data_IF_099193915164
#
_entry.id   IF_099193915164
#
_cell.length_a   1.000
_cell.length_b   1.000
_cell.length_c   1.000
_cell.angle_alpha   90.00
_cell.angle_beta   90.00
_cell.angle_gamma   90.00
#
_symmetry.space_group_name_H-M   'P 1'
#
loop_
_entity.id
_entity.type
_entity.pdbx_description
1 polymer ?
#
# COMPACT_ATOMS: atom_id res chain seq x y z
N UNK A 1 18.12 -3.35 -23.00
CA UNK A 1 17.17 -3.76 -23.04
C UNK A 1 15.84 -2.87 -22.78
N UNK A 2 15.81 -1.28 -22.88
CA UNK A 2 15.22 0.17 -22.60
C UNK A 2 14.76 0.68 -23.97
N UNK A 3 15.26 -0.04 -25.42
CA UNK A 3 14.61 0.33 -26.43
C UNK A 3 13.72 0.00 -26.73
N UNK A 4 13.05 -1.40 -26.28
CA UNK A 4 12.51 -2.04 -26.69
C UNK A 4 10.63 -1.67 -26.07
N UNK A 5 10.97 -1.00 -24.92
CA UNK A 5 9.64 -0.28 -24.42
C UNK A 5 9.44 0.96 -24.17
N UNK A 6 10.49 1.77 -24.84
CA UNK A 6 10.25 2.85 -25.27
C UNK A 6 9.25 3.32 -26.43
N UNK A 7 9.65 2.03 -27.56
CA UNK A 7 8.60 2.11 -28.52
C UNK A 7 7.16 1.61 -27.91
N UNK A 8 6.54 1.25 -27.32
CA UNK A 8 5.01 1.11 -26.74
C UNK A 8 4.83 2.58 -26.30
N UNK A 9 5.59 3.67 -26.19
CA UNK A 9 5.05 4.55 -25.00
C UNK A 9 4.92 4.70 -23.75
N UNK A 10 5.21 3.70 -23.00
CA UNK A 10 5.24 3.28 -21.54
C UNK A 10 7.27 3.92 -21.23
N UNK A 11 7.23 4.41 -20.71
CA UNK A 11 8.07 5.36 -19.91
C UNK A 11 8.01 5.49 -18.95
N UNK A 12 8.72 3.94 -17.86
CA UNK A 12 8.78 3.44 -16.89
C UNK A 12 9.32 4.57 -16.19
N UNK A 13 10.62 4.51 -16.70
CA UNK A 13 11.91 5.18 -15.73
C UNK A 13 11.45 7.03 -15.85
N UNK A 14 11.71 7.75 -14.47
CA UNK A 14 11.43 9.29 -14.78
C UNK A 14 10.01 9.69 -14.70
N UNK A 15 8.94 8.60 -14.76
CA UNK A 15 7.74 9.42 -14.77
C UNK A 15 6.38 8.71 -13.49
N UNK A 16 5.77 9.23 -13.95
CA UNK A 16 4.12 9.21 -12.44
C UNK A 16 4.24 7.43 -13.04
N UNK A 17 4.33 6.79 -13.87
CA UNK A 17 4.19 5.72 -13.99
C UNK A 17 5.05 4.36 -12.98
N UNK A 18 6.39 4.95 -12.94
CA UNK A 18 7.37 4.17 -12.48
C UNK A 18 6.95 4.90 -11.03
N UNK A 19 6.80 5.61 -10.24
CA UNK A 19 6.10 5.82 -8.77
C UNK A 19 5.05 4.98 -8.52
N UNK A 20 3.96 5.00 -9.41
CA UNK A 20 3.05 3.91 -9.34
C UNK A 20 3.80 2.23 -9.40
N UNK A 21 4.08 1.85 -10.07
CA UNK A 21 5.07 1.02 -10.57
C UNK A 21 5.95 0.33 -8.96
N UNK A 22 6.97 1.33 -8.32
CA UNK A 22 7.48 1.30 -7.55
C UNK A 22 6.79 0.95 -6.21
N UNK A 23 5.58 1.70 -5.99
CA UNK A 23 4.90 1.36 -4.66
C UNK A 23 4.04 0.64 -4.82
N UNK A 24 3.91 -0.18 -5.94
CA UNK A 24 3.45 -1.12 -6.30
C UNK A 24 4.01 -2.59 -5.58
N UNK A 25 5.25 -2.57 -6.40
CA UNK A 25 6.29 -3.37 -5.54
C UNK A 25 6.13 -4.59 -4.46
N UNK A 26 6.48 -2.49 -4.07
CA UNK A 26 6.70 -2.40 -2.31
C UNK A 26 5.46 -2.84 -1.62
N UNK A 27 3.99 -2.30 -1.58
CA UNK A 27 3.29 -2.61 -0.66
C UNK A 27 2.74 -4.35 -1.59
N UNK A 28 2.74 -5.01 -2.50
CA UNK A 28 2.19 -6.29 -2.84
C UNK A 28 2.72 -7.34 -1.48
N UNK A 29 3.75 -7.39 -0.91
CA UNK A 29 3.92 -8.32 -0.49
C UNK A 29 3.20 -8.50 1.02
N UNK A 30 2.95 -6.99 1.05
CA UNK A 30 1.79 -7.23 2.55
C UNK A 30 0.99 -7.09 2.29
N UNK A 31 0.32 -6.95 1.45
CA UNK A 31 -1.29 -7.07 0.89
C UNK A 31 -1.28 -8.85 0.94
N UNK A 32 -0.29 -9.60 0.18
CA UNK A 32 -0.12 -10.86 0.19
C UNK A 32 -0.11 -11.69 1.35
N UNK A 33 0.67 -10.94 2.23
CA UNK A 33 0.73 -11.89 3.28
C UNK A 33 -0.55 -11.37 4.64
N UNK A 34 -1.02 -10.48 4.56
CA UNK A 34 -2.44 -10.25 4.74
C UNK A 34 -3.38 -10.70 4.18
N UNK A 35 -3.60 -11.19 3.07
CA UNK A 35 -4.61 -11.65 2.35
C UNK A 35 -4.99 -13.55 2.57
N UNK A 36 -3.57 -13.90 2.36
CA UNK A 36 -2.98 -15.23 3.28
C UNK A 36 -3.66 -15.50 4.83
N UNK A 37 -3.36 -14.74 5.80
CA UNK A 37 -3.83 -14.52 7.27
C UNK A 37 -5.47 -14.51 7.07
N UNK A 38 -5.83 -13.98 6.46
CA UNK A 38 -7.34 -13.26 6.30
C UNK A 38 -8.13 -14.93 6.20
N UNK A 39 -7.41 -15.05 4.80
CA UNK A 39 -8.11 -16.35 4.11
C UNK A 39 -8.22 -18.04 5.23
N UNK A 40 -6.64 -17.92 5.93
CA UNK A 40 -6.29 -19.06 6.95
C UNK A 40 -6.75 -18.96 7.77
N UNK A 41 -7.88 -17.43 8.39
CA UNK A 41 -8.84 -17.78 9.44
C UNK A 41 -9.88 -18.41 9.81
N UNK A 42 -10.59 -18.94 8.08
CA UNK A 42 -11.99 -18.88 8.18
C UNK A 42 -11.94 -20.56 8.51
N UNK A 43 -12.96 -20.77 8.74
CA UNK A 43 -12.99 -22.40 9.13
C UNK A 43 -13.80 -23.38 7.91
N UNK A 44 -12.80 -24.06 7.03
CA UNK A 44 -13.15 -24.72 6.36
C UNK A 44 -14.20 -26.06 6.11
N UNK A 45 -14.80 -25.99 7.29
CA UNK A 45 -16.30 -26.26 7.30
C UNK A 45 -17.68 -25.03 6.67
N UNK A 46 -17.02 -24.11 6.46
CA UNK A 46 -17.64 -23.10 5.66
C UNK A 46 -17.97 -23.33 4.54
N UNK A 47 -16.39 -23.88 3.98
CA UNK A 47 -16.45 -24.01 2.45
C UNK A 47 -16.63 -25.27 1.94
N UNK A 48 -16.69 -26.69 2.70
CA UNK A 48 -17.28 -27.77 2.83
C UNK A 48 -19.11 -27.70 2.37
N UNK A 49 -19.72 -27.42 3.39
CA UNK A 49 -21.12 -27.11 3.40
C UNK A 49 -21.40 -26.20 2.43
N UNK A 50 -21.07 -25.23 2.10
CA UNK A 50 -21.77 -24.74 0.67
C UNK A 50 -21.26 -25.66 -0.50
N UNK A 51 -19.93 -26.18 -0.71
CA UNK A 51 -19.95 -27.50 -1.29
C UNK A 51 -21.21 -28.40 -1.86
N UNK A 52 -21.59 -28.45 -1.08
CA UNK A 52 -22.35 -29.61 -0.33
C UNK A 52 -23.89 -29.42 -0.88
N UNK A 53 -24.26 -27.55 -0.99
CA UNK A 53 -25.50 -27.71 -1.00
C UNK A 53 -25.28 -26.94 -2.77
N UNK A 54 -24.06 -27.57 -3.39
CA UNK A 54 -23.94 -27.54 -5.00
C UNK A 54 -23.53 -26.25 -5.44
N UNK A 55 -22.81 -25.31 -4.45
CA UNK A 55 -21.72 -24.55 -5.04
C UNK A 55 -20.14 -24.83 -5.69
N UNK A 56 -20.36 -23.85 -7.14
CA UNK A 56 -18.96 -24.36 -7.67
C UNK A 56 -18.21 -23.67 -6.84
N UNK A 57 -16.61 -24.13 -6.76
CA UNK A 57 -15.67 -23.59 -6.22
C UNK A 57 -15.53 -21.72 -6.19
N UNK A 58 -16.02 -21.20 -7.72
CA UNK A 58 -15.80 -19.56 -7.75
C UNK A 58 -16.97 -19.24 -6.82
N UNK A 59 -18.25 -19.91 -6.46
CA UNK A 59 -19.16 -19.42 -5.82
C UNK A 59 -18.63 -19.71 -4.67
N UNK A 60 -18.33 -20.29 -3.78
CA UNK A 60 -17.39 -20.52 -2.74
C UNK A 60 -16.56 -19.22 -2.44
N UNK A 61 -15.47 -19.18 -3.64
CA UNK A 61 -14.95 -17.93 -2.89
C UNK A 61 -15.77 -16.82 -3.05
N UNK A 62 -16.37 -17.00 -4.12
CA UNK A 62 -17.23 -15.16 -4.24
C UNK A 62 -18.38 -14.92 -3.16
N UNK A 63 -19.12 -15.61 -2.88
CA UNK A 63 -20.60 -15.95 -1.80
C UNK A 63 -20.26 -16.43 -0.43
N UNK A 64 -18.91 -16.68 0.41
CA UNK A 64 -18.61 -17.41 1.39
C UNK A 64 -17.07 -16.88 1.64
N UNK A 65 -16.04 -17.04 1.09
CA UNK A 65 -14.38 -16.74 1.83
C UNK A 65 -14.51 -15.03 1.76
N UNK A 66 -14.84 -14.65 0.58
CA UNK A 66 -15.04 -13.06 0.39
C UNK A 66 -15.66 -11.99 1.47
N UNK A 67 -16.93 -12.65 1.32
CA UNK A 67 -17.80 -11.93 2.84
C UNK A 67 -17.04 -12.27 4.02
N UNK A 68 -16.29 -13.53 4.02
CA UNK A 68 -16.49 -13.57 5.46
C UNK A 68 -14.84 -13.00 6.08
N UNK A 69 -14.01 -12.46 5.04
CA UNK A 69 -12.77 -12.26 5.07
C UNK A 69 -12.48 -10.60 4.93
N UNK A 70 -13.46 -10.10 4.54
CA UNK A 70 -14.00 -8.10 3.79
C UNK A 70 -13.23 -7.77 5.03
N UNK A 71 -13.58 -7.46 5.74
CA UNK A 71 -12.96 -6.86 7.12
C UNK A 71 -11.43 -7.08 7.11
N UNK A 72 -10.60 -8.25 7.10
CA UNK A 72 -9.60 -8.30 7.31
C UNK A 72 -8.49 -8.36 5.86
N UNK A 73 -9.51 -7.85 4.42
CA UNK A 73 -9.12 -7.74 3.02
C UNK A 73 -9.24 -6.39 3.37
N UNK A 74 -9.78 -5.19 4.16
CA UNK A 74 -9.79 -4.09 3.77
C UNK A 74 -8.84 -3.76 4.65
N UNK A 75 -8.71 -4.64 5.83
CA UNK A 75 -7.24 -4.11 6.60
C UNK A 75 -6.01 -4.38 6.01
N UNK A 76 -5.91 -5.18 5.39
CA UNK A 76 -4.95 -5.42 4.43
C UNK A 76 -4.77 -4.36 3.13
N UNK A 77 -5.77 -4.29 2.91
CA UNK A 77 -5.82 -3.00 1.51
C UNK A 77 -5.14 -1.70 2.06
N UNK A 78 -5.81 -1.67 3.38
CA UNK A 78 -5.41 -0.52 4.29
C UNK A 78 -4.02 -0.29 4.69
N UNK A 79 -3.19 -1.63 5.04
CA UNK A 79 -1.83 -1.85 5.63
C UNK A 79 -0.65 -1.29 4.30
N UNK A 80 -1.05 -1.73 3.17
CA UNK A 80 -0.51 -1.79 1.71
C UNK A 80 -0.28 -0.20 2.17
N UNK A 81 -1.67 0.23 1.83
CA UNK A 81 -1.31 1.54 1.46
C UNK A 81 -0.68 2.44 2.27
N UNK A 82 -1.11 2.71 3.66
CA UNK A 82 0.00 2.74 4.67
C UNK A 82 1.65 2.47 4.23
N UNK A 83 2.00 1.32 3.66
CA UNK A 83 3.66 1.12 3.53
C UNK A 83 3.47 1.78 2.02
N UNK A 84 2.88 1.78 1.19
CA UNK A 84 3.28 2.49 -0.04
C UNK A 84 2.93 4.47 0.07
N UNK A 85 2.60 4.61 0.85
CA UNK A 85 3.00 5.88 1.24
C UNK A 85 4.15 6.37 1.60
N UNK A 86 4.37 5.70 2.72
CA UNK A 86 5.56 5.44 3.24
C UNK A 86 7.14 5.58 2.46
N UNK A 87 6.49 5.13 1.01
CA UNK A 87 8.28 4.30 -0.12
C UNK A 87 8.58 5.41 -0.50
N UNK A 88 9.78 5.31 -0.10
CA UNK A 88 10.95 6.21 -0.79
C UNK A 88 11.94 5.80 -1.30
N UNK A 89 12.65 5.08 -1.02
CA UNK A 89 13.64 4.87 -1.89
C UNK A 89 13.42 3.51 -2.87
N UNK A 90 12.52 2.52 -3.59
CA UNK A 90 12.36 1.97 -4.68
C UNK A 90 11.45 3.21 -5.59
N UNK A 91 10.92 4.34 -4.96
CA UNK A 91 10.60 5.17 -5.97
C UNK A 91 11.59 6.16 -6.53
N UNK A 92 12.51 6.90 -5.40
CA UNK A 92 13.99 7.41 -5.90
C UNK A 92 14.57 6.41 -6.87
N UNK A 93 15.05 5.60 -6.94
CA UNK A 93 15.20 4.53 -7.36
C UNK A 93 15.09 4.73 -9.28
N UNK A 94 14.04 4.33 -9.14
CA UNK A 94 12.62 4.20 -10.51
C UNK A 94 12.52 4.93 -11.03
N UNK A 95 11.55 6.31 -10.46
CA UNK A 95 10.89 7.39 -11.33
C UNK A 95 12.34 8.86 -11.26
N UNK A 96 13.43 8.31 -9.84
CA UNK A 96 13.79 9.61 -10.18
C UNK A 96 13.22 10.88 -9.04
N UNK A 97 14.41 11.52 -8.76
CA UNK A 97 13.99 12.34 -7.94
C UNK A 97 13.70 14.28 -8.78
N UNK A 98 12.83 14.37 -9.08
CA UNK A 98 12.41 15.78 -9.89
C UNK A 98 11.33 16.32 -9.34
N UNK A 99 11.66 17.94 -8.89
CA UNK A 99 10.68 18.54 -8.70
C UNK A 99 9.83 18.76 -9.29
N UNK A 100 8.56 18.77 -8.83
CA UNK A 100 7.00 18.60 -9.53
C UNK A 100 6.50 17.96 -10.71
N UNK A 101 7.58 17.24 -10.86
CA UNK A 101 7.25 15.39 -11.65
C UNK A 101 7.07 14.60 -11.61
N UNK A 102 7.87 14.17 -10.06
CA UNK A 102 7.66 12.63 -9.50
C UNK A 102 8.18 12.80 -7.97
N UNK A 103 7.59 14.26 -7.17
CA UNK A 103 7.72 14.89 -6.18
C UNK A 103 6.76 14.18 -5.36
N UNK A 104 6.98 12.95 -4.61
CA UNK A 104 6.24 12.38 -3.56
C UNK A 104 6.17 13.37 -2.01
N UNK A 105 5.53 13.30 -1.36
CA UNK A 105 5.88 13.92 0.15
C UNK A 105 7.28 13.61 0.68
N UNK A 106 7.71 12.39 0.54
CA UNK A 106 8.76 11.75 0.88
C UNK A 106 10.03 12.66 0.29
N UNK A 107 10.01 13.06 -1.29
CA UNK A 107 11.07 13.15 -1.81
C UNK A 107 11.28 15.08 -1.33
N UNK A 108 10.03 15.30 -1.55
CA UNK A 108 10.07 17.11 -1.13
C UNK A 108 10.77 17.33 0.05
N UNK A 109 10.85 16.25 1.08
CA UNK A 109 12.00 16.72 2.46
C UNK A 109 13.20 15.83 2.09
N UNK A 110 13.57 15.39 1.10
CA UNK A 110 14.69 14.65 0.47
C UNK A 110 15.61 16.07 0.21
N UNK A 111 14.82 16.12 -1.08
CA UNK A 111 15.24 17.38 -1.88
C UNK A 111 15.45 18.70 -1.21
N UNK A 112 14.57 19.31 0.05
CA UNK A 112 15.34 20.53 0.58
C UNK A 112 16.25 20.30 1.00
N UNK A 113 16.47 18.49 2.10
CA UNK A 113 17.80 18.65 3.06
C UNK A 113 18.98 18.69 1.51
N UNK A 114 18.67 18.10 0.94
CA UNK A 114 19.94 18.24 -0.10
C UNK A 114 20.31 19.76 -0.68
N UNK A 115 19.28 20.75 -0.57
CA UNK A 115 20.08 22.34 -0.97
C UNK A 115 21.06 22.55 -0.12
N UNK A 116 20.87 22.48 1.10
CA UNK A 116 21.53 22.41 2.62
C UNK A 116 20.78 23.55 3.15
N UNK A 117 19.13 23.68 3.26
CA UNK A 117 18.26 24.24 4.08
C UNK A 117 17.70 23.76 5.02
N UNK A 118 19.13 23.24 6.36
CA UNK A 118 18.84 22.70 7.21
C UNK A 118 17.86 22.84 8.20
N UNK A 119 17.65 24.25 8.36
CA UNK A 119 16.65 24.69 9.25
C UNK A 119 15.05 24.18 8.05
N UNK A 120 15.03 24.21 7.00
CA UNK A 120 13.36 23.60 6.21
C UNK A 120 13.20 22.75 6.28
N UNK A 121 14.45 21.33 6.10
CA UNK A 121 14.44 20.20 5.95
C UNK A 121 14.53 19.49 7.78
N UNK A 122 14.45 20.34 8.66
CA UNK A 122 13.98 19.99 10.08
C UNK A 122 12.98 20.32 10.44
N UNK A 123 12.50 21.30 10.01
CA UNK A 123 10.40 21.99 10.22
C UNK A 123 10.27 20.69 9.59
N UNK A 124 10.13 20.76 8.38
CA UNK A 124 9.50 19.42 7.42
C UNK A 124 9.55 18.20 8.08
N UNK A 125 10.52 17.87 8.76
CA UNK A 125 10.44 16.70 9.11
C UNK A 125 9.75 16.66 10.56
N UNK A 126 9.79 17.44 11.07
CA UNK A 126 8.76 17.74 12.31
C UNK A 126 7.76 17.48 11.90
N UNK A 127 7.14 18.22 10.68
CA UNK A 127 5.64 18.47 10.73
C UNK A 127 5.23 17.04 10.05
N UNK A 128 6.31 15.89 9.26
CA UNK A 128 5.95 15.09 9.39
C UNK A 128 6.28 14.00 9.96
N UNK A 129 6.86 13.80 11.17
CA UNK A 129 6.52 13.24 12.61
C UNK A 129 4.96 13.36 13.03
N UNK A 130 4.70 14.74 13.57
CA UNK A 130 3.71 14.58 13.81
C UNK A 130 2.74 14.13 12.80
N UNK A 131 2.59 14.36 11.76
CA UNK A 131 1.24 14.08 10.68
C UNK A 131 1.53 12.45 11.20
N UNK A 132 2.46 11.79 10.87
CA UNK A 132 2.42 10.45 10.69
C UNK A 132 2.03 9.87 12.48
N UNK A 133 2.48 10.46 13.67
CA UNK A 133 1.78 10.09 14.84
C UNK A 133 0.34 10.43 15.20
N UNK A 134 -0.23 11.15 14.37
CA UNK A 134 -1.61 11.71 14.33
C UNK A 134 -2.15 10.73 13.70
N UNK A 135 -1.67 10.58 12.51
CA UNK A 135 -2.57 9.03 11.58
C UNK A 135 -2.95 8.11 12.31
N UNK A 136 -1.18 7.47 13.16
CA UNK A 136 -1.22 6.34 13.68
C UNK A 136 -1.76 6.39 15.20
N UNK A 137 -2.32 7.79 15.55
CA UNK A 137 -3.02 7.46 16.91
C UNK A 137 -4.75 7.57 16.15
N UNK A 138 -4.99 8.36 15.41
CA UNK A 138 -6.56 7.83 14.81
C UNK A 138 -6.64 6.56 14.46
N UNK A 139 -5.81 6.20 13.81
CA UNK A 139 -6.10 4.68 12.92
C UNK A 139 -6.29 3.50 14.23
N UNK A 140 -5.81 3.52 15.38
CA UNK A 140 -5.51 2.72 16.36
C UNK A 140 -6.80 3.23 17.22
N UNK A 141 -7.34 4.58 17.25
CA UNK A 141 -8.54 4.75 18.23
C UNK A 141 -9.70 4.12 17.52
N UNK A 142 -9.69 4.29 15.92
CA UNK A 142 -11.02 4.31 15.23
C UNK A 142 -10.99 2.39 15.03
N UNK A 143 -10.12 1.92 15.13
CA UNK A 143 -9.74 0.22 14.68
C UNK A 143 -10.29 -0.49 16.42
N UNK A 144 -9.60 -0.05 17.28
CA UNK A 144 -9.98 -0.48 18.76
C UNK A 144 -11.38 -0.03 19.11
N UNK A 145 -12.41 0.80 18.57
CA UNK A 145 -13.77 0.87 18.46
C UNK A 145 -14.50 0.04 17.93
N UNK A 146 -14.30 -0.75 16.70
CA UNK A 146 -14.96 -1.92 16.01
C UNK A 146 -14.67 -3.13 16.88
N UNK A 147 -13.81 -3.24 17.66
CA UNK A 147 -13.32 -4.59 18.20
C UNK A 147 -14.50 -4.64 19.39
N UNK A 148 -15.04 -3.85 20.09
CA UNK A 148 -15.86 -3.56 21.62
C UNK A 148 -17.25 -3.76 20.88
N UNK A 149 -17.77 -3.36 19.55
CA UNK A 149 -19.31 -4.46 19.20
C UNK A 149 -19.70 -5.36 19.05
#
# INVERSE_FOLDING_TARGET
>A
MGNSLAKIGIDVVFSKLGVVVAQWFVATPYAIRTFQQAFNSIDPRMEKVAKTLGYSPAQVFLKVTIPLTKMALVGGIMMSWARALGEFGATAMLAGITRMKTETLSIAVFLNMSIGDMNFAIATAIVMLFLALSLLIIVKTLVKNEVQL
#
